data_IF_529585045809
#
_entry.id   IF_529585045809
#
_cell.length_a   1.000
_cell.length_b   1.000
_cell.length_c   1.000
_cell.angle_alpha   90.00
_cell.angle_beta   90.00
_cell.angle_gamma   90.00
#
_symmetry.space_group_name_H-M   'P 1'
#
loop_
_entity.id
_entity.type
_entity.pdbx_description
1 polymer ?
#
# COMPACT_ATOMS: atom_id res chain seq x y z
N UNK A 1 -15.54 2.92 -8.25
CA UNK A 1 -14.89 1.63 -7.57
C UNK A 1 -14.32 0.96 -8.55
N UNK A 2 -13.05 0.28 -9.09
CA UNK A 2 -12.61 -0.29 -9.84
C UNK A 2 -13.14 -1.75 -9.52
N UNK A 3 -13.61 -3.02 -10.40
CA UNK A 3 -13.35 -4.30 -10.41
C UNK A 3 -12.60 -4.65 -8.88
N UNK A 4 -11.17 -4.18 -9.38
CA UNK A 4 -10.15 -4.66 -8.24
C UNK A 4 -10.16 -4.20 -7.39
N UNK A 5 -10.48 -2.92 -6.84
CA UNK A 5 -11.03 -2.66 -5.33
C UNK A 5 -12.00 -3.71 -4.93
N UNK A 6 -13.02 -3.64 -5.25
CA UNK A 6 -14.34 -4.83 -4.93
C UNK A 6 -13.75 -6.24 -4.83
N UNK A 7 -12.69 -7.01 -5.65
CA UNK A 7 -11.79 -8.35 -5.46
C UNK A 7 -11.43 -8.31 -4.29
N UNK A 8 -10.77 -7.41 -4.23
CA UNK A 8 -9.77 -7.07 -3.35
C UNK A 8 -10.52 -7.15 -1.71
N UNK A 9 -11.60 -5.74 -1.56
CA UNK A 9 -12.31 -5.82 -0.29
C UNK A 9 -12.87 -6.74 0.01
N UNK A 10 -13.64 -7.72 -1.09
CA UNK A 10 -14.25 -9.38 -0.84
C UNK A 10 -13.20 -10.19 -0.35
N UNK A 11 -12.23 -10.53 -0.80
CA UNK A 11 -10.95 -11.19 -0.44
C UNK A 11 -10.37 -10.70 0.73
N UNK A 12 -10.83 -9.46 1.42
CA UNK A 12 -10.23 -9.49 2.70
C UNK A 12 -11.37 -9.32 3.64
N UNK A 13 -12.27 -9.61 3.20
CA UNK A 13 -13.39 -9.59 4.44
C UNK A 13 -13.85 -10.92 4.30
N UNK A 14 -13.01 -12.08 3.59
CA UNK A 14 -13.07 -13.47 4.10
C UNK A 14 -12.34 -13.59 4.49
N UNK A 15 -10.76 -13.37 4.35
CA UNK A 15 -10.06 -14.14 4.75
C UNK A 15 -9.16 -13.11 5.50
N UNK A 16 -9.47 -11.96 6.31
CA UNK A 16 -8.83 -10.92 6.81
C UNK A 16 -7.24 -10.92 6.18
N UNK A 17 -6.68 -9.70 6.74
CA UNK A 17 -5.66 -9.36 6.82
C UNK A 17 -4.87 -8.37 7.55
N UNK A 18 -3.88 -8.75 8.46
CA UNK A 18 -3.00 -8.29 9.66
C UNK A 18 -2.09 -7.13 8.79
N UNK A 19 -1.50 -7.60 7.64
CA UNK A 19 -0.60 -6.64 6.81
C UNK A 19 -0.97 -6.60 5.22
N UNK A 20 -0.15 -5.59 4.97
CA UNK A 20 -0.09 -5.14 3.14
C UNK A 20 0.94 -4.51 2.51
N UNK A 21 1.62 -4.99 1.30
CA UNK A 21 2.52 -4.35 0.56
C UNK A 21 2.26 -4.28 -0.92
N UNK A 22 1.87 -2.87 -0.80
CA UNK A 22 1.86 -1.63 -2.33
C UNK A 22 3.98 -2.26 -3.06
N UNK A 23 3.82 -2.96 -3.81
CA UNK A 23 4.85 -3.14 -4.39
C UNK A 23 4.61 -2.18 -5.96
N UNK A 24 5.27 -1.25 -5.83
CA UNK A 24 5.71 -0.91 -7.29
C UNK A 24 7.30 -0.81 -7.89
N UNK A 25 7.60 -1.51 -7.32
CA UNK A 25 9.54 -1.89 -7.59
C UNK A 25 9.67 -1.96 -9.85
N UNK A 26 8.33 -2.51 -10.08
CA UNK A 26 8.07 -2.96 -11.66
C UNK A 26 7.18 -2.24 -12.24
N UNK A 27 6.58 -1.10 -11.63
CA UNK A 27 6.05 0.39 -12.19
C UNK A 27 6.70 1.52 -13.02
N UNK A 28 7.44 1.10 -14.57
CA UNK A 28 7.48 2.12 -15.29
C UNK A 28 7.28 3.06 -15.69
N UNK A 29 6.18 3.47 -15.28
CA UNK A 29 5.97 5.27 -15.61
C UNK A 29 4.13 5.59 -14.43
N UNK A 30 4.79 6.69 -14.36
CA UNK A 30 3.30 7.15 -13.39
C UNK A 30 2.97 8.14 -14.03
N UNK A 31 1.90 8.36 -13.93
CA UNK A 31 0.24 8.89 -14.67
C UNK A 31 -0.58 9.43 -13.88
N UNK A 32 -0.05 9.47 -12.64
CA UNK A 32 -0.57 10.26 -11.26
C UNK A 32 0.22 11.31 -10.80
N UNK A 33 -0.57 12.56 -11.09
CA UNK A 33 -0.72 13.55 -10.42
C UNK A 33 -0.63 13.97 -8.70
N UNK A 34 -0.33 15.20 -8.34
CA UNK A 34 -0.20 15.02 -6.88
C UNK A 34 -1.39 15.48 -6.62
N UNK A 35 -2.54 16.44 -7.05
CA UNK A 35 -3.30 16.80 -7.12
C UNK A 35 -4.70 15.89 -6.97
N UNK A 36 -4.61 14.60 -7.92
CA UNK A 36 -4.98 13.23 -7.62
C UNK A 36 -5.01 12.71 -6.19
N UNK A 37 -3.87 12.59 -6.24
CA UNK A 37 -3.46 12.04 -4.65
C UNK A 37 -4.40 12.68 -3.24
N UNK A 38 -4.39 14.02 -3.46
CA UNK A 38 -4.52 14.82 -2.59
C UNK A 38 -6.65 14.91 -2.47
N UNK A 39 -6.57 14.49 -3.71
CA UNK A 39 -8.12 14.37 -3.84
C UNK A 39 -8.65 12.89 -3.22
N UNK A 40 -7.79 11.99 -3.36
CA UNK A 40 -7.53 10.39 -2.86
C UNK A 40 -7.78 10.24 -1.34
N UNK A 41 -6.90 11.44 -1.40
CA UNK A 41 -6.86 11.03 0.53
C UNK A 41 -7.71 11.29 1.02
N UNK A 42 -8.75 12.40 0.53
CA UNK A 42 -10.09 12.84 1.05
C UNK A 42 -11.06 11.76 1.12
N UNK A 43 -10.87 10.56 0.50
CA UNK A 43 -11.96 9.47 0.57
C UNK A 43 -11.82 8.61 1.12
N UNK A 44 -13.00 7.80 1.76
CA UNK A 44 -13.16 6.29 2.68
C UNK A 44 -11.88 5.99 2.42
N UNK A 45 -11.40 4.90 3.43
CA UNK A 45 -10.38 3.94 2.74
C UNK A 45 -11.01 2.91 2.31
N UNK A 46 -10.16 2.27 1.17
CA UNK A 46 -10.88 1.27 0.16
C UNK A 46 -11.20 -0.15 1.06
N UNK A 47 -10.71 -0.26 2.27
CA UNK A 47 -10.21 -1.51 3.20
C UNK A 47 -10.44 -1.56 4.48
N UNK A 48 -10.67 -2.24 5.34
CA UNK A 48 -10.56 -2.13 6.53
C UNK A 48 -9.26 -2.00 6.58
N UNK A 49 -9.12 -1.30 8.37
CA UNK A 49 -7.71 -0.95 9.24
C UNK A 49 -6.90 -1.99 8.94
N UNK A 50 -5.64 -2.20 8.71
CA UNK A 50 -4.46 -3.38 9.07
C UNK A 50 -3.44 -2.78 10.32
N UNK A 51 -3.12 -3.62 10.86
CA UNK A 51 -1.51 -3.43 11.58
C UNK A 51 -0.23 -2.49 11.09
N UNK A 52 -0.17 -2.83 9.75
CA UNK A 52 0.73 -1.78 8.68
C UNK A 52 0.45 -2.61 7.43
N UNK A 53 0.07 -1.57 6.91
CA UNK A 53 0.60 -1.40 5.58
C UNK A 53 1.74 -0.76 4.70
N UNK A 54 2.56 -1.52 4.33
CA UNK A 54 3.98 -0.81 3.34
C UNK A 54 3.59 -0.10 2.18
N UNK A 55 3.98 0.94 1.41
CA UNK A 55 4.42 0.78 -0.09
C UNK A 55 5.74 1.02 -0.37
N UNK A 56 5.79 0.25 -1.02
CA UNK A 56 7.73 -0.34 -1.90
C UNK A 56 7.76 0.81 -3.16
N UNK A 57 8.52 1.83 -2.72
CA UNK A 57 8.82 2.64 -3.83
C UNK A 57 9.95 2.82 -3.72
N UNK A 58 10.77 2.42 -4.97
CA UNK A 58 11.83 2.59 -5.22
C UNK A 58 12.29 4.27 -5.76
N UNK A 59 11.46 4.32 -6.85
CA UNK A 59 11.45 5.96 -7.72
C UNK A 59 11.13 6.85 -7.39
N UNK A 60 12.26 8.02 -7.35
CA UNK A 60 11.40 8.85 -6.51
C UNK A 60 10.46 9.71 -6.85
N UNK A 61 9.62 9.48 -7.29
CA UNK A 61 8.32 10.02 -7.63
C UNK A 61 7.35 9.35 -7.31
N UNK A 62 7.21 7.96 -7.16
CA UNK A 62 6.34 7.19 -6.49
C UNK A 62 6.88 7.04 -5.00
N UNK A 63 7.68 7.50 -4.43
CA UNK A 63 8.14 7.47 -3.34
C UNK A 63 7.40 9.20 -2.82
N UNK A 64 7.94 9.96 -3.41
CA UNK A 64 7.20 11.36 -2.87
C UNK A 64 5.95 11.67 -2.62
N UNK A 65 5.29 10.67 -3.87
CA UNK A 65 3.33 10.60 -4.07
C UNK A 65 3.48 9.71 -2.83
N UNK A 66 3.29 8.90 -2.88
CA UNK A 66 3.20 7.83 -1.61
C UNK A 66 3.33 8.36 0.05
N UNK A 67 4.79 9.04 -0.16
CA UNK A 67 5.20 9.92 1.61
C UNK A 67 3.85 10.95 1.53
N UNK A 68 3.68 11.69 0.38
CA UNK A 68 2.56 12.68 0.24
C UNK A 68 1.03 12.19 0.69
N UNK A 69 0.91 11.10 -0.06
CA UNK A 69 -0.36 10.40 0.60
C UNK A 69 -0.54 9.74 1.98
N UNK A 70 0.50 9.60 2.56
CA UNK A 70 0.72 9.11 3.77
C UNK A 70 0.82 10.75 5.03
N UNK A 71 0.87 11.30 4.19
CA UNK A 71 0.68 12.69 5.86
C UNK A 71 -0.79 13.07 5.23
N UNK A 72 -1.28 12.92 4.41
CA UNK A 72 -2.20 13.56 3.77
C UNK A 72 -3.35 12.60 4.78
N UNK A 73 -3.35 11.56 5.21
CA UNK A 73 -3.92 10.21 5.48
C UNK A 73 -3.76 10.34 6.94
N UNK A 74 -2.50 10.87 7.72
CA UNK A 74 -2.11 10.92 9.29
C UNK A 74 -3.42 11.50 9.71
N UNK A 75 -3.89 10.61 11.29
CA UNK A 75 -4.94 11.06 11.92
C UNK A 75 -6.31 10.48 11.08
N UNK A 76 -6.66 10.16 10.05
CA UNK A 76 -7.20 9.10 9.47
C UNK A 76 -7.08 7.47 9.77
N UNK A 77 -5.76 7.52 9.55
CA UNK A 77 -5.07 5.98 9.27
C UNK A 77 -3.59 6.16 9.97
N UNK A 78 -3.48 5.15 10.95
CA UNK A 78 -1.80 5.22 11.23
C UNK A 78 -0.82 4.09 10.37
N UNK A 79 -1.81 3.22 9.72
CA UNK A 79 -1.23 2.05 9.33
C UNK A 79 -0.51 1.88 8.02
N UNK A 80 0.03 3.00 7.23
CA UNK A 80 0.84 3.17 6.65
C UNK A 80 2.18 4.14 6.16
N UNK A 81 2.63 3.13 5.86
CA UNK A 81 4.57 3.38 6.30
C UNK A 81 4.86 3.42 4.10
N UNK A 82 5.95 4.02 4.07
CA UNK A 82 6.53 4.26 2.90
C UNK A 82 8.24 3.96 2.70
N UNK A 83 8.67 2.98 1.86
CA UNK A 83 9.81 2.65 1.94
C UNK A 83 10.03 2.33 0.51
N UNK A 84 11.67 2.28 0.30
CA UNK A 84 12.40 2.29 -0.64
C UNK A 84 12.73 0.62 -1.24
N UNK A 85 12.61 -0.35 -0.70
CA UNK A 85 13.35 -1.72 -0.83
C UNK A 85 11.85 -2.58 0.06
N UNK A 86 11.63 -3.60 -0.77
CA UNK A 86 11.20 -4.95 -0.12
C UNK A 86 12.28 -5.45 1.17
N UNK A 87 13.46 -5.13 1.39
CA UNK A 87 13.88 -5.51 2.59
C UNK A 87 13.13 -4.79 3.60
N UNK A 88 12.78 -3.35 3.30
CA UNK A 88 13.06 -2.45 3.99
C UNK A 88 11.24 -2.81 4.46
N UNK A 89 10.47 -3.04 4.04
CA UNK A 89 9.17 -3.35 3.82
C UNK A 89 9.28 -4.50 5.32
N UNK A 90 10.11 -5.86 5.04
CA UNK A 90 10.26 -7.37 5.51
C UNK A 90 10.69 -6.70 6.97
N UNK A 91 11.36 -6.07 6.85
CA UNK A 91 12.02 -5.03 8.64
C UNK A 91 10.90 -4.80 9.25
N UNK A 92 9.98 -3.81 8.77
CA UNK A 92 9.35 -3.02 9.34
C UNK A 92 8.05 -4.34 9.61
N UNK A 93 7.70 -5.04 9.06
CA UNK A 93 6.58 -6.19 9.19
C UNK A 93 7.05 -7.27 10.18
N UNK A 94 7.96 -7.85 10.04
CA UNK A 94 8.44 -8.50 11.16
C UNK A 94 8.87 -9.87 11.04
N UNK A 95 8.25 -10.50 9.72
CA UNK A 95 7.59 -11.50 9.87
C UNK A 95 8.62 -12.30 9.38
N UNK A 96 9.91 -11.68 9.28
CA UNK A 96 11.31 -12.28 8.23
C UNK A 96 10.98 -12.31 6.28
N UNK A 97 11.76 -13.02 5.93
CA UNK A 97 11.83 -12.52 4.46
C UNK A 97 10.64 -13.75 3.89
N UNK A 98 9.92 -12.83 2.86
CA UNK A 98 8.75 -13.30 2.24
C UNK A 98 8.91 -14.04 1.26
N UNK A 99 7.90 -15.44 0.98
CA UNK A 99 8.37 -16.21 -0.04
C UNK A 99 6.61 -16.07 -0.58
N UNK A 100 6.67 -15.07 -2.16
CA UNK A 100 5.51 -14.95 -2.89
C UNK A 100 5.68 -16.92 -3.81
N UNK A 101 6.82 -17.26 -3.75
CA UNK A 101 6.78 -18.70 -4.74
C UNK A 101 5.73 -19.98 -4.48
N UNK A 102 4.78 -19.50 -3.17
CA UNK A 102 4.17 -20.63 -2.18
C UNK A 102 2.89 -20.12 -3.39
N UNK A 103 1.95 -20.68 -4.03
CA UNK A 103 0.60 -20.36 -4.55
C UNK A 103 -0.06 -20.84 -3.32
N UNK A 104 -1.12 -19.50 -2.79
CA UNK A 104 -2.39 -20.12 -2.01
C UNK A 104 -3.39 -21.22 -2.84
N UNK A 105 -3.49 -22.09 -1.29
CA UNK A 105 -4.51 -22.80 -1.48
C UNK A 105 -5.96 -22.35 -1.93
#
# INVERSE_FOLDING_TARGET
MSTADAAVRQFLADEGADFGIFDYSAVTEIRVTSTYVQSFATKDPAHPPMKLRVAVAPQTVAYGLSRMYGLLIEGKRSDYQVVRTLKEAEELIGLGTLDFTRKLR
#
